data_IF_680849687239
#
_entry.id   IF_680849687239
#
_cell.length_a   1.000
_cell.length_b   1.000
_cell.length_c   1.000
_cell.angle_alpha   90.00
_cell.angle_beta   90.00
_cell.angle_gamma   90.00
#
_symmetry.space_group_name_H-M   'P 1'
#
loop_
_entity.id
_entity.type
_entity.pdbx_description
1 polymer ?
#
# COMPACT_ATOMS: atom_id res chain seq x y z
N UNK A 1 -9.73 -16.64 1.44
CA UNK A 1 -10.27 -15.86 1.95
C UNK A 1 -11.56 -14.96 1.00
N UNK A 2 -12.90 -14.39 1.79
CA UNK A 2 -14.00 -14.07 0.69
C UNK A 2 -13.20 -13.06 -0.23
N UNK A 3 -13.85 -12.65 -1.59
CA UNK A 3 -12.93 -11.50 -2.22
C UNK A 3 -13.12 -10.24 -1.62
N UNK A 4 -14.39 -9.85 -1.22
CA UNK A 4 -14.62 -8.95 -0.17
C UNK A 4 -13.39 -8.42 0.77
N UNK A 5 -13.16 -9.38 1.31
CA UNK A 5 -11.96 -8.98 2.73
C UNK A 5 -10.22 -9.19 2.13
N UNK A 6 -10.65 -9.24 1.01
CA UNK A 6 -9.21 -9.54 0.52
C UNK A 6 -8.70 -7.96 -0.37
N UNK A 7 -10.16 -7.40 -0.72
CA UNK A 7 -10.23 -6.09 -1.28
C UNK A 7 -10.26 -4.90 -0.10
N UNK A 8 -10.93 -5.28 0.85
CA UNK A 8 -10.50 -4.25 2.10
C UNK A 8 -9.20 -3.96 2.66
N UNK A 9 -8.56 -5.54 2.71
CA UNK A 9 -7.15 -5.75 3.33
C UNK A 9 -6.10 -4.92 2.01
N UNK A 10 -6.54 -4.79 0.81
CA UNK A 10 -5.54 -4.24 -0.18
C UNK A 10 -5.94 -2.61 0.04
N UNK A 11 -7.22 -2.18 -0.06
CA UNK A 11 -7.48 -0.64 0.36
C UNK A 11 -6.93 -0.21 1.19
N UNK A 12 -6.79 -0.84 2.95
CA UNK A 12 -6.01 -0.65 3.83
C UNK A 12 -4.51 -0.38 3.91
N UNK A 13 -3.95 -1.47 3.07
CA UNK A 13 -2.29 -1.21 3.00
C UNK A 13 -2.32 -0.27 1.69
N UNK A 14 -2.77 0.12 0.84
CA UNK A 14 -2.94 1.31 -0.05
C UNK A 14 -2.61 2.46 0.71
N UNK A 15 -3.86 2.64 1.33
CA UNK A 15 -3.84 3.78 2.02
C UNK A 15 -2.84 3.84 3.32
N UNK A 16 -2.46 3.27 4.13
CA UNK A 16 -1.47 3.22 4.82
C UNK A 16 0.25 3.35 4.13
N UNK A 17 0.36 2.95 3.63
CA UNK A 17 1.35 2.89 2.09
C UNK A 17 1.72 4.39 1.97
N UNK A 18 0.80 4.56 1.18
CA UNK A 18 0.83 6.26 0.49
C UNK A 18 0.80 7.00 1.95
N UNK A 19 0.05 6.81 2.98
CA UNK A 19 0.52 7.63 4.35
C UNK A 19 2.02 7.59 4.74
N UNK A 20 2.24 6.54 4.91
CA UNK A 20 3.73 6.00 5.59
C UNK A 20 4.99 6.45 4.27
N UNK A 21 4.61 6.68 3.26
CA UNK A 21 5.95 7.07 2.24
C UNK A 21 5.70 8.67 2.98
N UNK A 22 4.87 9.18 2.58
CA UNK A 22 4.14 10.79 2.28
C UNK A 22 5.31 11.55 3.96
N UNK A 23 4.92 10.55 4.88
CA UNK A 23 5.55 11.29 6.13
C UNK A 23 6.87 10.30 6.26
N UNK A 24 7.76 9.45 5.93
CA UNK A 24 8.85 8.79 5.99
C UNK A 24 9.71 9.98 5.32
N UNK A 25 9.39 10.17 3.91
CA UNK A 25 10.26 11.25 2.94
C UNK A 25 10.17 12.37 3.32
N UNK A 26 9.09 12.88 3.95
CA UNK A 26 8.73 14.63 4.79
C UNK A 26 10.22 14.47 6.37
N UNK A 27 9.63 13.59 7.09
CA UNK A 27 10.81 13.23 8.24
C UNK A 27 11.92 12.67 7.94
N UNK A 28 12.80 12.08 6.84
CA UNK A 28 13.71 11.85 6.59
C UNK A 28 14.64 12.66 5.28
N UNK A 29 14.12 13.71 4.68
CA UNK A 29 14.63 14.72 3.64
C UNK A 29 14.05 15.55 3.90
N UNK A 30 13.22 15.76 4.54
CA UNK A 30 12.55 17.45 4.55
C UNK A 30 11.96 18.19 3.24
N UNK A 31 11.93 17.06 2.05
CA UNK A 31 11.20 17.19 0.69
C UNK A 31 9.51 17.17 0.73
N UNK A 32 8.83 17.85 0.98
CA UNK A 32 7.33 18.05 0.47
C UNK A 32 6.96 16.76 -0.58
N UNK A 33 6.82 15.69 -0.46
CA UNK A 33 6.17 15.15 -1.62
C UNK A 33 4.89 15.07 -2.51
N UNK A 34 5.05 15.67 -3.67
CA UNK A 34 3.71 16.14 -4.24
C UNK A 34 2.98 15.14 -4.68
N UNK A 35 1.66 15.28 -4.35
CA UNK A 35 0.81 14.18 -3.89
C UNK A 35 0.48 13.36 -4.84
N UNK A 36 0.96 13.47 -6.03
CA UNK A 36 0.81 12.76 -7.58
C UNK A 36 1.67 11.69 -6.84
N UNK A 37 3.14 11.64 -6.49
CA UNK A 37 3.97 10.77 -6.11
C UNK A 37 3.51 10.00 -4.91
N UNK A 38 2.95 10.21 -4.13
CA UNK A 38 2.57 9.59 -3.07
C UNK A 38 1.13 8.53 -3.03
N UNK A 39 0.65 8.91 -4.51
CA UNK A 39 -0.59 8.03 -5.11
C UNK A 39 0.32 6.88 -5.67
N UNK A 40 1.67 6.93 -6.68
CA UNK A 40 2.23 6.17 -7.19
C UNK A 40 2.97 5.24 -6.22
N UNK A 41 3.45 5.67 -5.26
CA UNK A 41 4.04 4.64 -4.38
C UNK A 41 2.72 3.76 -3.59
N UNK A 42 1.35 4.38 -3.02
CA UNK A 42 0.68 3.31 -3.41
C UNK A 42 0.17 2.29 -3.87
N UNK A 43 0.11 3.00 -5.99
CA UNK A 43 -0.01 1.95 -6.35
C UNK A 43 1.04 0.89 -6.88
N UNK A 44 2.08 1.44 -6.82
CA UNK A 44 3.46 0.42 -6.83
C UNK A 44 3.48 -0.81 -5.31
N UNK A 45 2.71 -0.06 -4.26
CA UNK A 45 2.75 -0.95 -3.18
C UNK A 45 1.74 -1.96 -3.50
N UNK A 46 0.88 -1.64 -3.83
CA UNK A 46 -0.31 -2.60 -4.58
C UNK A 46 -0.43 -3.97 -4.61
N UNK A 47 1.09 -3.87 -5.61
CA UNK A 47 1.33 -5.12 -6.49
C UNK A 47 1.76 -6.16 -5.71
N UNK A 48 2.98 -6.08 -4.54
CA UNK A 48 3.77 -6.68 -3.74
C UNK A 48 2.72 -7.43 -2.70
N UNK A 49 1.82 -6.66 -2.19
CA UNK A 49 0.81 -6.35 -1.07
C UNK A 49 -0.11 -7.23 -1.59
N UNK A 50 -0.69 -7.21 -2.68
CA UNK A 50 -1.78 -8.41 -3.50
C UNK A 50 -1.11 -9.94 -3.51
N UNK A 51 0.48 -9.92 -4.27
CA UNK A 51 1.03 -11.06 -4.28
C UNK A 51 1.14 -11.73 -2.94
N UNK A 52 1.72 -11.29 -1.36
CA UNK A 52 1.48 -11.27 -0.13
C UNK A 52 0.28 -12.08 0.37
N UNK A 53 -1.09 -11.09 -0.30
CA UNK A 53 -2.21 -11.65 0.30
C UNK A 53 -2.36 -12.92 -0.63
N UNK A 54 -2.31 -13.46 -1.88
CA UNK A 54 -2.66 -14.17 -2.50
C UNK A 54 -1.39 -15.58 -1.93
N UNK A 55 -0.69 -15.61 -1.67
CA UNK A 55 0.55 -16.35 -0.61
C UNK A 55 -0.14 -17.04 0.72
N UNK A 56 -0.68 -16.10 1.28
CA UNK A 56 -0.62 -16.20 3.18
C UNK A 56 -2.11 -16.45 2.77
N UNK A 57 -3.18 -16.35 2.14
CA UNK A 57 -4.52 -17.43 1.82
C UNK A 57 -4.46 -18.43 1.77
N UNK A 58 -5.55 -19.20 2.70
CA UNK A 58 -5.31 -20.83 2.54
C UNK A 58 -5.50 -21.34 1.36
N UNK A 59 -4.60 -22.51 1.04
CA UNK A 59 -4.51 -23.21 0.01
C UNK A 59 -5.46 -24.08 0.18
N UNK A 60 -6.38 -24.18 -0.70
CA UNK A 60 -7.79 -25.05 -1.11
C UNK A 60 -7.84 -25.21 -2.23
#
# INVERSE_FOLDING_TARGET
>A
MPLWQRIGITLVAIVAASWGVAVLVETLLGLAVPSYLSGVVGGLAALPVWEFLKRVGPRR
#
